data_IF_439879859878
#
_entry.id   IF_439879859878
#
_cell.length_a   1.000
_cell.length_b   1.000
_cell.length_c   1.000
_cell.angle_alpha   90.00
_cell.angle_beta   90.00
_cell.angle_gamma   90.00
#
_symmetry.space_group_name_H-M   'P 1'
#
loop_
_entity.id
_entity.type
_entity.pdbx_description
1 polymer ?
#
# COMPACT_ATOMS: atom_id res chain seq x y z
N UNK A 1 -0.41 -13.88 8.27
CA UNK A 1 1.10 -14.47 8.50
C UNK A 1 1.12 -15.28 10.24
N UNK A 2 1.36 -15.17 11.00
CA UNK A 2 0.92 -15.41 12.14
C UNK A 2 0.34 -16.49 12.84
N UNK A 3 -1.11 -16.06 12.65
CA UNK A 3 -2.13 -17.07 12.45
C UNK A 3 -2.70 -17.45 11.32
N UNK A 4 -3.64 -18.65 11.42
CA UNK A 4 -4.40 -19.00 10.60
C UNK A 4 -5.72 -18.71 10.30
N UNK A 5 -6.52 -18.14 11.55
CA UNK A 5 -7.40 -17.40 11.28
C UNK A 5 -7.56 -16.60 10.75
N UNK A 6 -9.02 -16.10 9.97
CA UNK A 6 -9.87 -15.33 9.58
C UNK A 6 -10.52 -14.11 10.99
N UNK A 7 -9.99 -13.06 10.74
CA UNK A 7 -10.46 -12.44 12.04
C UNK A 7 -11.56 -11.20 11.17
N UNK A 8 -12.51 -10.73 11.98
CA UNK A 8 -13.48 -9.79 11.77
C UNK A 8 -13.48 -8.41 11.79
N UNK A 9 -11.74 -8.72 12.93
CA UNK A 9 -11.59 -7.21 12.92
C UNK A 9 -10.91 -6.15 12.10
N UNK A 10 -10.49 -6.80 10.75
CA UNK A 10 -9.92 -6.24 9.67
C UNK A 10 -11.39 -5.41 8.50
N UNK A 11 -12.41 -5.95 8.86
CA UNK A 11 -13.91 -5.79 8.41
C UNK A 11 -13.81 -4.47 7.79
N UNK A 12 -13.58 -3.76 8.56
CA UNK A 12 -13.88 -1.87 8.76
C UNK A 12 -12.42 -1.62 8.33
N UNK A 13 -11.58 -2.09 8.28
CA UNK A 13 -10.37 -1.53 7.37
C UNK A 13 -10.46 -1.97 5.72
N UNK A 14 -10.76 -3.28 5.78
CA UNK A 14 -11.19 -3.76 4.52
C UNK A 14 -12.01 -3.02 3.54
N UNK A 15 -13.04 -2.13 4.09
CA UNK A 15 -14.29 -1.22 3.80
C UNK A 15 -13.42 -0.07 3.26
N UNK A 16 -12.63 0.78 4.10
CA UNK A 16 -12.07 1.96 4.34
C UNK A 16 -10.99 1.69 3.19
N UNK A 17 -10.68 0.54 2.88
CA UNK A 17 -9.32 0.33 1.66
C UNK A 17 -10.10 -0.05 0.78
N UNK A 18 -11.02 -0.55 0.26
CA UNK A 18 -12.14 -0.76 -0.98
C UNK A 18 -12.48 0.78 -1.32
N UNK A 19 -12.83 1.65 -0.31
CA UNK A 19 -13.21 2.91 -0.66
C UNK A 19 -12.53 3.90 -0.99
N UNK A 20 -11.40 3.87 -0.29
CA UNK A 20 -10.27 4.09 -0.95
C UNK A 20 -9.69 4.26 -2.46
N UNK A 21 -9.39 2.87 -2.69
CA UNK A 21 -9.23 2.40 -4.01
C UNK A 21 -10.13 2.67 -5.10
N UNK A 22 -11.47 3.07 -4.77
CA UNK A 22 -12.57 3.05 -5.71
C UNK A 22 -12.57 4.96 -6.01
N UNK A 23 -12.16 5.30 -4.93
CA UNK A 23 -12.43 6.73 -5.38
C UNK A 23 -10.45 6.93 -5.88
N UNK A 24 -9.56 6.44 -5.60
CA UNK A 24 -8.68 6.55 -6.43
C UNK A 24 -8.98 6.38 -8.14
N UNK A 25 -9.73 5.36 -8.15
CA UNK A 25 -10.15 4.94 -9.56
C UNK A 25 -11.52 5.81 -10.38
N UNK A 26 -12.15 6.35 -9.57
CA UNK A 26 -13.34 7.39 -10.30
C UNK A 26 -13.39 8.15 -10.47
N UNK A 27 -12.17 9.23 -9.29
CA UNK A 27 -12.21 10.61 -9.26
C UNK A 27 -11.21 10.90 -9.65
N UNK A 28 -9.75 10.17 -8.99
CA UNK A 28 -8.56 10.70 -9.54
C UNK A 28 -7.84 10.42 -10.46
N UNK A 29 -8.60 9.10 -11.45
CA UNK A 29 -7.98 8.77 -12.78
C UNK A 29 -6.89 8.25 -12.57
N UNK A 30 -6.44 7.86 -11.24
CA UNK A 30 -4.98 7.08 -11.29
C UNK A 30 -4.91 5.41 -11.82
N UNK A 31 -5.86 5.19 -12.86
CA UNK A 31 -5.46 3.77 -13.30
C UNK A 31 -5.24 3.68 -15.26
N UNK A 32 -4.38 3.50 -15.64
CA UNK A 32 -4.12 3.88 -17.54
C UNK A 32 -5.46 3.05 -18.38
N UNK A 33 -5.81 1.99 -17.22
CA UNK A 33 -7.48 1.42 -18.21
C UNK A 33 -8.54 2.60 -18.30
N UNK A 34 -8.80 3.10 -17.43
CA UNK A 34 -9.87 4.59 -17.25
C UNK A 34 -9.47 5.34 -17.64
N UNK A 35 -8.10 6.13 -18.07
CA UNK A 35 -7.36 7.39 -18.35
C UNK A 35 -8.20 8.09 -17.15
N UNK A 36 -7.68 9.36 -17.54
CA UNK A 36 -7.65 10.62 -16.54
C UNK A 36 -8.86 11.28 -16.60
N UNK A 37 -10.21 10.14 -16.60
CA UNK A 37 -11.64 10.35 -16.46
C UNK A 37 -12.29 10.36 -15.29
N UNK A 38 -12.81 11.58 -14.79
CA UNK A 38 -13.81 11.33 -13.74
C UNK A 38 -15.15 10.55 -13.67
N UNK A 39 -15.38 9.56 -13.39
CA UNK A 39 -16.45 8.54 -13.13
C UNK A 39 -17.52 9.31 -12.01
N UNK A 40 -16.80 9.58 -10.78
CA UNK A 40 -17.45 9.74 -9.43
C UNK A 40 -18.74 11.12 -9.72
N UNK A 41 -20.28 10.46 -9.73
CA UNK A 41 -21.13 11.55 -9.94
C UNK A 41 -21.07 12.54 -8.74
N UNK A 42 -20.99 14.08 -8.61
CA UNK A 42 -20.74 14.70 -7.25
C UNK A 42 -22.84 14.70 -6.82
N UNK A 43 -23.65 14.09 -7.59
CA UNK A 43 -24.80 14.09 -7.01
C UNK A 43 -25.09 13.32 -5.80
N UNK A 44 -24.18 12.43 -5.68
CA UNK A 44 -24.77 11.27 -4.67
C UNK A 44 -23.98 11.43 -3.30
N UNK A 45 -23.67 12.56 -3.22
CA UNK A 45 -22.51 13.24 -1.73
C UNK A 45 -23.28 13.79 -0.69
N UNK A 46 -25.22 14.36 -1.48
CA UNK A 46 -26.23 14.37 -0.43
C UNK A 46 -27.54 13.47 0.15
N UNK A 47 -27.66 13.81 1.16
CA UNK A 47 -28.69 13.40 2.26
C UNK A 47 -29.78 12.59 1.19
N UNK A 48 -30.10 12.93 0.19
CA UNK A 48 -31.16 12.41 -0.45
C UNK A 48 -30.10 11.22 -1.79
N UNK A 49 -28.91 10.70 -1.53
CA UNK A 49 -28.51 10.05 -2.14
C UNK A 49 -28.39 8.65 -1.77
N UNK A 50 -28.64 8.40 -0.45
CA UNK A 50 -28.76 7.12 0.01
C UNK A 50 -30.35 6.46 -0.12
N UNK A 51 -31.53 7.35 -0.97
CA UNK A 51 -32.71 6.79 -1.13
C UNK A 51 -33.19 6.72 -2.67
N UNK A 52 -31.97 7.23 -3.64
CA UNK A 52 -32.41 7.35 -4.85
C UNK A 52 -31.21 6.53 -5.22
N UNK A 53 -31.30 5.04 -6.10
CA UNK A 53 -30.66 3.98 -6.46
C UNK A 53 -29.59 4.62 -7.34
N UNK A 54 -28.45 4.23 -6.75
CA UNK A 54 -27.03 4.37 -8.29
C UNK A 54 -27.59 4.33 -9.38
N UNK A 55 -28.46 5.81 -10.52
CA UNK A 55 -28.05 5.99 -11.36
C UNK A 55 -26.17 5.67 -11.54
N UNK A 56 -26.15 4.58 -12.14
CA UNK A 56 -24.74 4.88 -12.60
C UNK A 56 -24.62 5.10 -14.19
N UNK A 57 -24.52 6.63 -13.92
CA UNK A 57 -23.69 7.42 -15.41
C UNK A 57 -23.24 6.41 -15.87
N UNK A 58 -22.57 5.39 -16.03
CA UNK A 58 -21.35 4.96 -16.84
C UNK A 58 -22.00 3.32 -17.46
N UNK A 59 -21.52 3.17 -18.49
CA UNK A 59 -22.00 1.69 -19.15
C UNK A 59 -21.45 0.46 -18.63
N UNK A 60 -22.05 -0.84 -18.48
CA UNK A 60 -22.17 -1.69 -17.49
C UNK A 60 -20.40 -2.05 -17.86
N UNK A 61 -19.76 -2.15 -19.20
CA UNK A 61 -17.91 -2.35 -18.80
C UNK A 61 -17.64 -1.58 -18.62
N UNK A 62 -17.59 0.05 -18.34
CA UNK A 62 -16.88 1.01 -17.46
C UNK A 62 -17.04 0.54 -15.92
N UNK A 63 -18.00 0.17 -15.75
CA UNK A 63 -18.58 -0.56 -14.24
C UNK A 63 -17.66 -1.81 -13.99
N UNK A 64 -18.35 -2.78 -14.46
CA UNK A 64 -16.74 -3.70 -14.14
C UNK A 64 -15.58 -3.61 -14.61
N UNK A 65 -15.09 -2.50 -15.23
CA UNK A 65 -13.52 -2.15 -15.39
C UNK A 65 -12.87 -1.61 -13.81
N UNK A 66 -14.01 -0.21 -13.29
CA UNK A 66 -14.08 0.15 -12.08
C UNK A 66 -13.74 -0.95 -11.12
N UNK A 67 -14.69 -1.60 -10.97
CA UNK A 67 -14.13 -2.65 -10.02
C UNK A 67 -13.28 -3.43 -9.75
N UNK A 68 -12.66 -4.60 -11.11
CA UNK A 68 -11.61 -4.83 -11.74
C UNK A 68 -10.07 -3.87 -11.09
N UNK A 69 -10.47 -2.54 -11.48
CA UNK A 69 -9.01 -2.00 -11.20
C UNK A 69 -9.00 -1.77 -9.43
N UNK A 70 -10.13 -1.51 -8.83
CA UNK A 70 -10.27 -1.03 -7.75
C UNK A 70 -9.64 -2.31 -6.95
N UNK A 71 -10.02 -3.45 -7.40
CA UNK A 71 -9.67 -4.95 -7.00
C UNK A 71 -8.21 -4.85 -6.95
N UNK A 72 -7.78 -4.63 -8.23
CA UNK A 72 -6.10 -4.95 -8.10
C UNK A 72 -5.39 -3.94 -7.73
N UNK A 73 -5.82 -2.52 -6.92
CA UNK A 73 -4.92 -1.45 -6.40
C UNK A 73 -5.24 -2.37 -4.47
N UNK A 74 -6.20 -2.98 -4.22
CA UNK A 74 -6.37 -3.84 -3.49
C UNK A 74 -5.72 -4.80 -2.79
N UNK A 75 -5.84 -6.06 -3.92
CA UNK A 75 -5.01 -6.90 -4.20
C UNK A 75 -3.47 -6.43 -4.07
N UNK A 76 -3.02 -5.38 -4.91
CA UNK A 76 -1.07 -5.24 -4.88
C UNK A 76 -0.65 -4.42 -3.35
N UNK A 77 -1.97 -3.59 -2.85
CA UNK A 77 -1.63 -3.27 -1.60
C UNK A 77 -1.46 -3.83 -0.71
N UNK A 78 -2.03 -5.20 -0.81
CA UNK A 78 -2.12 -6.43 0.40
C UNK A 78 -1.04 -7.30 -0.10
N UNK A 79 -0.35 -7.38 -1.32
CA UNK A 79 0.68 -8.09 -1.01
C UNK A 79 1.71 -7.52 -1.12
N UNK A 80 2.37 -6.13 -0.98
CA UNK A 80 2.96 -5.46 -0.36
C UNK A 80 3.32 -5.66 0.46
N UNK A 81 1.74 -5.44 1.43
CA UNK A 81 2.20 -5.38 3.08
C UNK A 81 2.39 -6.72 3.50
N UNK A 82 2.12 -7.82 3.17
CA UNK A 82 2.67 -9.24 3.19
C UNK A 82 4.28 -9.13 3.01
N UNK A 83 5.00 -8.25 2.28
CA UNK A 83 6.03 -8.40 1.78
C UNK A 83 6.80 -7.53 2.84
N UNK A 84 6.18 -6.63 2.96
CA UNK A 84 7.10 -5.62 4.00
C UNK A 84 6.93 -6.25 5.32
N UNK A 85 5.87 -7.19 5.93
CA UNK A 85 5.32 -7.79 6.92
C UNK A 85 6.52 -8.82 7.01
N UNK A 86 6.89 -9.69 6.18
CA UNK A 86 7.42 -10.83 5.86
C UNK A 86 9.03 -10.19 5.85
N UNK A 87 9.79 -9.44 5.43
CA UNK A 87 10.36 -9.00 5.53
C UNK A 87 11.38 -8.42 6.94
N UNK A 88 10.48 -7.96 7.84
CA UNK A 88 10.68 -7.51 9.11
C UNK A 88 10.44 -8.17 10.29
N UNK A 89 9.88 -10.08 9.89
CA UNK A 89 9.24 -10.87 11.08
C UNK A 89 10.01 -10.47 12.15
N UNK A 90 11.50 -10.44 12.30
CA UNK A 90 12.01 -10.17 13.46
C UNK A 90 12.09 -8.66 14.27
N UNK A 91 11.91 -7.90 13.66
CA UNK A 91 10.90 -6.68 14.10
C UNK A 91 9.95 -6.93 14.89
N UNK A 92 8.96 -7.56 14.14
CA UNK A 92 7.59 -7.50 14.96
C UNK A 92 7.79 -8.40 15.79
N UNK A 93 8.61 -9.33 16.02
CA UNK A 93 8.66 -10.27 16.89
C UNK A 93 9.24 -9.42 18.32
N UNK A 94 9.78 -8.95 18.33
CA UNK A 94 10.85 -8.31 19.60
C UNK A 94 9.50 -7.15 19.62
N UNK A 95 8.67 -6.39 19.15
CA UNK A 95 8.23 -5.50 19.49
C UNK A 95 6.72 -6.24 20.00
N UNK A 96 6.27 -7.18 19.86
CA UNK A 96 5.20 -8.38 20.48
C UNK A 96 5.87 -8.94 22.01
N UNK A 97 7.50 -9.16 21.95
CA UNK A 97 7.70 -9.30 23.47
C UNK A 97 7.77 -8.36 23.96
N UNK A 98 8.15 -6.88 23.27
CA UNK A 98 8.51 -5.97 24.83
C UNK A 98 6.19 -5.82 25.14
N UNK A 99 5.82 -5.70 24.30
CA UNK A 99 4.57 -5.34 24.22
C UNK A 99 4.23 -6.43 25.84
N UNK A 100 4.72 -7.81 25.54
CA UNK A 100 4.38 -9.02 26.63
C UNK A 100 4.83 -8.80 27.91
N UNK A 101 5.82 -7.71 28.00
CA UNK A 101 6.85 -7.43 29.05
C UNK A 101 6.35 -6.30 29.96
N UNK A 102 5.87 -5.11 28.96
CA UNK A 102 5.48 -3.40 29.57
C UNK A 102 4.12 -3.43 29.26
N UNK A 103 3.36 -4.14 28.01
CA UNK A 103 2.08 -3.52 28.13
C UNK A 103 2.17 -2.43 27.28
N UNK A 104 2.93 -1.73 26.82
CA UNK A 104 3.15 -0.42 26.23
C UNK A 104 4.50 -0.43 25.59
N UNK A 105 4.69 0.12 24.52
CA UNK A 105 5.80 0.48 23.79
C UNK A 105 5.34 1.83 22.92
N UNK A 106 6.28 2.75 23.38
CA UNK A 106 6.70 3.77 22.62
C UNK A 106 6.88 3.95 21.03
N UNK A 107 6.35 4.62 20.17
CA UNK A 107 6.66 5.12 18.87
C UNK A 107 8.41 5.29 18.41
N UNK A 108 8.84 5.95 19.65
CA UNK A 108 9.99 6.15 19.45
C UNK A 108 10.73 4.71 19.41
N UNK A 109 10.66 3.61 20.29
CA UNK A 109 10.73 2.67 20.84
C UNK A 109 10.67 1.25 19.03
N UNK A 110 9.49 1.71 18.86
CA UNK A 110 9.09 0.97 17.67
C UNK A 110 9.85 1.23 16.47
N UNK A 111 10.23 3.08 16.52
CA UNK A 111 11.39 3.36 15.24
C UNK A 111 12.79 2.67 15.32
N UNK A 112 13.44 2.23 16.78
CA UNK A 112 14.54 1.84 17.11
C UNK A 112 14.42 0.25 16.64
N UNK A 113 13.91 -0.51 17.49
CA UNK A 113 13.43 -1.61 16.81
C UNK A 113 13.39 -1.90 15.50
N UNK A 114 13.08 -1.34 14.94
CA UNK A 114 12.72 -1.65 13.53
C UNK A 114 14.02 -0.74 12.58
N UNK A 115 15.01 0.33 12.81
CA UNK A 115 15.86 0.30 12.43
C UNK A 115 17.12 -0.61 12.81
N UNK A 116 17.29 -0.93 14.30
CA UNK A 116 18.50 -1.88 14.57
C UNK A 116 18.62 -3.16 13.59
N UNK A 117 17.23 -3.78 13.72
CA UNK A 117 17.21 -4.99 12.69
C UNK A 117 16.98 -4.54 11.30
N UNK A 118 16.66 -3.77 10.44
CA UNK A 118 16.60 -3.26 9.22
C UNK A 118 17.41 -3.93 8.39
N UNK A 119 17.96 -4.47 7.98
CA UNK A 119 19.47 -5.13 6.74
C UNK A 119 19.96 -3.77 6.47
N UNK A 120 21.27 -3.53 6.58
CA UNK A 120 21.71 -2.65 6.07
C UNK A 120 21.84 -2.40 4.70
N UNK A 121 20.95 -1.57 3.73
CA UNK A 121 21.40 -1.73 2.19
C UNK A 121 22.93 -1.30 1.97
N UNK A 122 23.48 -2.25 1.39
CA UNK A 122 24.76 -2.17 1.01
C UNK A 122 24.94 -0.32 0.31
N UNK A 123 25.54 0.10 0.47
CA UNK A 123 26.21 1.57 0.97
C UNK A 123 26.22 2.08 -0.83
N UNK A 124 26.34 2.81 -1.40
CA UNK A 124 26.89 3.55 -2.83
C UNK A 124 27.62 2.42 -3.34
N UNK A 125 27.77 1.97 -3.85
CA UNK A 125 29.14 1.25 -4.72
C UNK A 125 30.02 2.61 -5.40
N UNK A 126 30.91 2.57 -4.42
CA UNK A 126 31.66 3.98 -4.89
C UNK A 126 32.42 3.33 -6.20
N UNK A 127 32.49 3.61 -7.72
CA UNK A 127 32.87 3.60 -8.94
C UNK A 127 34.37 3.86 -8.39
N UNK A 128 35.14 2.64 -8.37
CA UNK A 128 36.95 2.87 -8.40
C UNK A 128 37.04 3.40 -10.01
N UNK A 129 37.47 4.64 -10.00
CA UNK A 129 37.74 5.24 -11.48
C UNK A 129 39.22 4.22 -11.69
N UNK A 130 39.18 3.67 -12.48
CA UNK A 130 40.50 3.08 -13.20
C UNK A 130 40.66 4.41 -13.88
N UNK A 131 41.87 5.11 -13.10
CA UNK A 131 43.02 5.97 -14.23
C UNK A 131 43.90 4.93 -14.79
N UNK A 132 43.58 4.81 -16.42
CA UNK A 132 44.28 4.62 -17.26
C UNK A 132 45.03 4.86 -17.43
N UNK A 133 46.25 5.69 -17.04
CA UNK A 133 47.66 6.26 -17.57
C UNK A 133 48.17 5.60 -18.83
N UNK A 134 48.12 5.96 -20.09
CA UNK A 134 48.92 5.08 -21.14
C UNK A 134 49.69 6.70 -21.28
N UNK A 135 50.72 6.80 -20.96
CA UNK A 135 51.76 7.55 -21.80
C UNK A 135 52.30 7.14 -23.00
N UNK A 136 51.85 7.59 -24.38
CA UNK A 136 52.74 7.30 -25.97
C UNK A 136 53.77 8.60 -25.75
N UNK A 137 54.95 7.73 -25.61
CA UNK A 137 56.48 8.34 -26.39
C UNK A 137 56.50 8.03 -27.53
N UNK A 138 56.43 8.49 -28.82
CA UNK A 138 57.16 8.92 -29.89
C UNK A 138 56.64 9.84 -31.09
#
# INVERSE_FOLDING_TARGET
LVFDDISTGAANDLERASEIARRMVTEFGMTEALGPVRYANPATSGYLGELGGIRQDVSEETAKLIDRETRRIVEDAQARAGELLQANMDALNQIADVLLENEVISGDEIARIVSDLRPQSPGPVTATESTTSEAVTA
#
